data_IF_796081138707
#
_entry.id   IF_796081138707
#
_cell.length_a   1.000
_cell.length_b   1.000
_cell.length_c   1.000
_cell.angle_alpha   90.00
_cell.angle_beta   90.00
_cell.angle_gamma   90.00
#
_symmetry.space_group_name_H-M   'P 1'
#
loop_
_entity.id
_entity.type
_entity.pdbx_description
1 polymer ?
#
# COMPACT_ATOMS: atom_id res chain seq x y z
N UNK A 1 28.58 -11.40 -62.60
CA UNK A 1 29.34 -10.07 -62.20
C UNK A 1 29.12 -10.30 -61.26
N UNK A 2 30.59 -10.62 -60.39
CA UNK A 2 30.94 -10.39 -58.89
C UNK A 2 31.84 -9.60 -58.85
N UNK A 3 31.46 -8.16 -58.10
CA UNK A 3 32.29 -7.30 -57.81
C UNK A 3 33.27 -7.21 -56.44
N UNK A 4 34.64 -7.56 -56.78
CA UNK A 4 35.09 -7.90 -55.51
C UNK A 4 35.67 -6.32 -55.24
N UNK A 5 35.21 -6.16 -53.85
CA UNK A 5 35.75 -4.56 -52.88
C UNK A 5 36.60 -4.95 -52.32
N UNK A 6 37.97 -4.39 -53.39
CA UNK A 6 39.25 -4.54 -52.20
C UNK A 6 39.34 -4.06 -51.12
N UNK A 7 39.61 -4.60 -49.89
CA UNK A 7 39.86 -3.51 -48.64
C UNK A 7 41.37 -2.63 -48.57
N UNK A 8 41.32 -1.81 -48.56
CA UNK A 8 42.27 -1.07 -48.16
C UNK A 8 43.33 -1.29 -47.61
N UNK A 9 44.56 -1.36 -47.37
CA UNK A 9 45.81 -1.71 -46.57
C UNK A 9 45.63 -0.73 -45.35
N UNK A 10 44.78 0.29 -45.08
CA UNK A 10 44.74 1.21 -44.12
C UNK A 10 43.98 0.55 -43.24
N UNK A 11 42.50 -0.61 -43.02
CA UNK A 11 41.82 -1.14 -42.62
C UNK A 11 42.45 -2.11 -42.10
N UNK A 12 43.34 -2.86 -42.78
CA UNK A 12 43.62 -4.29 -42.13
C UNK A 12 45.05 -3.71 -41.32
N UNK A 13 45.96 -2.75 -41.57
CA UNK A 13 46.52 -1.92 -40.64
C UNK A 13 46.05 -1.55 -39.29
N UNK A 14 44.68 -0.73 -38.71
CA UNK A 14 43.99 -0.46 -38.45
C UNK A 14 43.52 -2.02 -37.53
N UNK A 15 42.89 -3.15 -37.94
CA UNK A 15 42.69 -4.70 -37.34
C UNK A 15 43.60 -4.72 -36.39
N UNK A 16 45.15 -4.45 -37.41
CA UNK A 16 46.14 -5.15 -36.68
C UNK A 16 46.60 -4.41 -35.08
N UNK A 17 46.56 -2.92 -34.99
CA UNK A 17 46.35 -2.19 -34.11
C UNK A 17 45.68 -2.67 -32.79
N UNK A 18 43.84 -2.92 -33.35
CA UNK A 18 43.16 -3.16 -32.31
C UNK A 18 43.55 -4.14 -31.62
N UNK A 19 44.12 -5.25 -32.62
CA UNK A 19 44.27 -6.44 -31.55
C UNK A 19 45.47 -6.59 -31.04
N UNK A 20 46.64 -5.51 -30.86
CA UNK A 20 47.50 -5.43 -30.03
C UNK A 20 47.21 -4.84 -28.69
N UNK A 21 45.98 -4.20 -29.03
CA UNK A 21 45.68 -3.35 -27.66
C UNK A 21 45.02 -3.73 -26.55
N UNK A 22 44.32 -5.08 -26.55
CA UNK A 22 43.85 -5.76 -25.73
C UNK A 22 44.46 -6.55 -24.88
N UNK A 23 44.59 -6.73 -23.44
CA UNK A 23 44.70 -7.50 -22.53
C UNK A 23 43.37 -8.18 -22.36
N UNK A 24 43.57 -9.74 -22.80
CA UNK A 24 42.46 -10.81 -22.52
C UNK A 24 41.27 -10.66 -21.61
N UNK A 25 40.17 -10.12 -21.70
CA UNK A 25 38.73 -10.23 -20.81
C UNK A 25 38.33 -11.39 -21.80
N UNK A 26 38.01 -12.42 -20.83
CA UNK A 26 37.54 -13.54 -20.97
C UNK A 26 36.14 -13.07 -20.80
N UNK A 27 35.34 -13.28 -22.24
CA UNK A 27 33.94 -12.87 -22.38
C UNK A 27 32.83 -14.02 -21.58
N UNK A 28 32.29 -13.51 -20.53
CA UNK A 28 31.36 -14.41 -19.49
C UNK A 28 30.39 -14.82 -20.55
N UNK A 29 29.58 -16.03 -20.77
CA UNK A 29 28.92 -16.23 -21.32
C UNK A 29 27.67 -15.93 -20.77
N UNK A 30 26.81 -15.98 -22.10
CA UNK A 30 24.98 -15.76 -22.72
C UNK A 30 24.65 -15.85 -20.93
N UNK A 31 23.81 -14.91 -20.97
CA UNK A 31 22.95 -15.21 -19.60
C UNK A 31 21.43 -15.38 -20.10
N UNK A 32 21.63 -16.62 -19.84
CA UNK A 32 20.10 -17.52 -19.79
C UNK A 32 19.21 -16.98 -18.54
N UNK A 33 18.11 -16.77 -18.75
CA UNK A 33 17.04 -16.07 -17.70
C UNK A 33 16.12 -17.40 -17.16
N UNK A 34 17.00 -17.87 -16.31
CA UNK A 34 16.40 -19.39 -15.15
C UNK A 34 15.60 -18.88 -14.16
N UNK A 35 14.47 -18.88 -14.39
CA UNK A 35 13.08 -18.65 -13.22
C UNK A 35 13.68 -20.07 -11.44
N UNK A 36 13.94 -19.22 -10.84
CA UNK A 36 13.89 -20.03 -9.34
C UNK A 36 12.86 -19.41 -7.93
N UNK A 37 12.37 -20.08 -7.45
CA UNK A 37 11.87 -19.71 -5.96
C UNK A 37 12.35 -20.05 -4.68
N UNK A 38 12.38 -18.92 -3.95
CA UNK A 38 12.13 -19.20 -2.40
C UNK A 38 13.40 -19.53 -1.71
N UNK A 39 14.30 -19.10 -1.17
CA UNK A 39 14.25 -19.37 0.61
C UNK A 39 15.66 -18.61 1.53
N UNK A 40 14.92 -17.65 2.19
CA UNK A 40 15.76 -17.08 3.69
C UNK A 40 17.17 -16.41 3.32
N UNK A 41 17.41 -15.65 3.95
CA UNK A 41 18.50 -14.87 5.04
C UNK A 41 19.99 -15.13 5.43
N UNK A 42 20.75 -14.01 4.94
CA UNK A 42 21.45 -13.78 6.58
C UNK A 42 22.32 -12.12 5.92
N UNK A 43 21.95 -11.24 7.13
CA UNK A 43 22.79 -10.01 7.22
C UNK A 43 23.55 -10.39 8.02
N UNK A 44 25.21 -9.44 7.57
CA UNK A 44 26.53 -9.21 7.95
C UNK A 44 26.56 -7.77 7.63
N UNK A 45 26.19 -7.07 9.04
CA UNK A 45 26.85 -5.48 8.74
C UNK A 45 28.70 -5.30 9.25
N UNK A 46 28.93 -4.83 8.34
CA UNK A 46 30.16 -3.61 8.78
C UNK A 46 30.48 -2.29 8.41
N UNK A 47 30.51 -1.97 9.15
CA UNK A 47 30.65 -0.54 9.24
C UNK A 47 32.14 0.14 9.16
N UNK A 48 32.51 1.39 9.14
CA UNK A 48 34.11 1.96 9.23
C UNK A 48 34.84 2.45 8.45
N UNK A 49 35.31 3.29 7.85
CA UNK A 49 35.55 4.67 8.69
C UNK A 49 35.87 5.78 7.25
N UNK A 50 35.76 6.70 7.87
CA UNK A 50 35.41 8.44 7.50
C UNK A 50 36.79 8.70 7.14
N UNK A 51 37.29 9.37 5.88
CA UNK A 51 38.36 10.20 6.13
C UNK A 51 37.96 11.30 5.06
N UNK A 52 37.79 12.26 5.35
CA UNK A 52 38.18 13.81 4.79
C UNK A 52 38.51 14.04 3.30
N UNK A 53 38.21 14.46 2.44
CA UNK A 53 38.37 15.05 1.66
C UNK A 53 37.10 15.96 1.39
N UNK A 54 37.50 16.71 1.18
CA UNK A 54 36.17 18.00 0.55
C UNK A 54 35.78 17.27 -0.93
N UNK A 55 35.34 16.41 -1.19
CA UNK A 55 35.06 15.16 -2.34
C UNK A 55 33.37 15.95 -2.33
N UNK A 56 32.70 16.66 -3.41
CA UNK A 56 31.15 16.67 -3.77
C UNK A 56 30.28 15.41 -3.49
N UNK A 57 29.31 15.39 -2.82
CA UNK A 57 28.84 14.42 -2.37
C UNK A 57 28.74 13.11 -3.24
N UNK A 58 29.07 12.08 -3.30
CA UNK A 58 28.60 10.64 -4.56
C UNK A 58 27.66 11.18 -4.78
N UNK A 59 26.82 11.31 -5.75
CA UNK A 59 25.50 10.78 -6.63
C UNK A 59 24.93 9.59 -7.47
N UNK A 60 24.07 9.44 -7.54
CA UNK A 60 22.96 8.36 -8.20
C UNK A 60 22.90 9.83 -9.73
N UNK A 61 22.45 9.14 -10.89
CA UNK A 61 21.78 9.47 -11.72
C UNK A 61 20.67 8.87 -12.29
N UNK A 62 19.63 9.03 -12.64
CA UNK A 62 18.45 8.00 -13.37
C UNK A 62 18.18 8.47 -14.61
N UNK A 63 18.74 7.73 -15.59
CA UNK A 63 18.10 7.66 -17.04
C UNK A 63 16.97 6.56 -17.34
N UNK A 64 16.01 7.69 -17.87
CA UNK A 64 14.64 7.12 -18.11
C UNK A 64 13.93 7.30 -19.89
N UNK A 65 13.76 5.74 -20.16
CA UNK A 65 13.34 5.89 -21.54
C UNK A 65 11.19 6.27 -21.08
N UNK A 66 11.47 7.64 -21.47
CA UNK A 66 9.70 7.58 -20.42
C UNK A 66 8.89 6.96 -21.74
N UNK A 67 9.13 6.97 -23.08
CA UNK A 67 8.23 6.24 -23.98
C UNK A 67 7.77 4.37 -23.94
N UNK A 68 8.45 3.96 -23.30
CA UNK A 68 8.59 2.49 -23.00
C UNK A 68 8.45 2.19 -21.36
N UNK A 69 8.91 3.26 -20.52
CA UNK A 69 8.59 2.96 -19.02
C UNK A 69 8.37 4.06 -18.49
N UNK A 70 6.77 3.90 -18.02
CA UNK A 70 6.50 5.22 -16.96
C UNK A 70 6.54 4.63 -16.03
N UNK A 71 7.13 5.71 -14.94
CA UNK A 71 7.91 5.45 -13.32
C UNK A 71 6.85 6.68 -13.17
N UNK A 72 6.41 6.16 -11.64
CA UNK A 72 5.26 6.90 -10.71
C UNK A 72 6.26 7.07 -9.47
N UNK A 73 5.68 7.90 -8.53
CA UNK A 73 6.26 8.42 -7.05
C UNK A 73 6.89 7.32 -6.54
N UNK A 74 5.82 6.16 -6.57
CA UNK A 74 6.11 5.63 -5.60
C UNK A 74 7.26 4.33 -6.36
N UNK A 75 7.19 4.22 -7.33
CA UNK A 75 8.59 3.16 -8.18
C UNK A 75 9.44 4.37 -7.45
N UNK A 76 10.17 5.40 -8.40
CA UNK A 76 10.79 6.67 -7.75
C UNK A 76 11.33 6.53 -6.09
N UNK A 77 10.63 5.98 -5.45
CA UNK A 77 11.02 6.19 -3.92
C UNK A 77 11.31 4.30 -3.53
N UNK A 78 11.16 3.79 -4.38
CA UNK A 78 11.88 2.05 -4.38
C UNK A 78 13.08 2.25 -4.92
N UNK A 79 13.32 2.99 -6.30
CA UNK A 79 14.37 3.13 -6.84
C UNK A 79 15.32 3.91 -5.82
N UNK A 80 15.10 4.92 -5.19
CA UNK A 80 15.71 5.45 -4.68
C UNK A 80 16.58 5.16 -2.92
N UNK A 81 15.48 4.14 -2.87
CA UNK A 81 15.93 3.09 -1.65
C UNK A 81 17.16 2.38 -1.71
N UNK A 82 17.02 2.02 -3.16
CA UNK A 82 18.07 0.84 -3.63
C UNK A 82 18.95 0.99 -4.17
N UNK A 83 19.81 2.71 -4.22
CA UNK A 83 20.86 3.01 -4.41
C UNK A 83 21.47 3.59 -3.07
N UNK A 84 22.96 3.40 -2.98
CA UNK A 84 23.83 3.79 -2.00
C UNK A 84 23.91 5.45 -2.05
N UNK A 85 23.66 6.19 -3.14
CA UNK A 85 23.65 7.28 -2.88
C UNK A 85 22.44 7.81 -3.69
N UNK A 86 22.14 9.18 -3.12
CA UNK A 86 21.17 9.87 -3.58
C UNK A 86 20.97 10.29 -5.16
N UNK A 87 20.02 10.15 -5.50
CA UNK A 87 19.42 10.57 -6.90
C UNK A 87 19.21 11.67 -6.77
N UNK A 88 20.56 12.22 -7.53
CA UNK A 88 20.13 13.94 -8.05
C UNK A 88 19.88 14.38 -8.98
N UNK A 89 20.02 13.58 -10.10
CA UNK A 89 19.89 13.76 -11.68
C UNK A 89 19.09 13.44 -12.33
N UNK A 90 17.94 13.50 -12.97
CA UNK A 90 17.12 13.02 -13.49
C UNK A 90 17.01 13.34 -14.55
N UNK A 91 17.24 12.49 -15.69
CA UNK A 91 17.25 12.72 -17.39
C UNK A 91 16.09 11.65 -17.71
N UNK A 92 15.05 12.77 -18.53
CA UNK A 92 13.80 11.49 -18.98
C UNK A 92 14.18 11.80 -20.66
N UNK A 93 14.26 10.43 -21.49
CA UNK A 93 13.89 10.92 -23.19
C UNK A 93 12.50 10.29 -23.37
N UNK A 94 12.37 11.01 -24.26
CA UNK A 94 10.92 10.95 -25.35
C UNK A 94 10.67 11.86 -26.43
N UNK A 95 9.65 11.48 -27.63
CA UNK A 95 9.19 12.23 -28.20
C UNK A 95 8.38 12.66 -27.00
N UNK A 96 8.07 14.06 -26.57
CA UNK A 96 7.44 14.52 -25.59
C UNK A 96 6.07 15.09 -26.43
N UNK A 97 5.30 15.09 -27.59
CA UNK A 97 4.51 15.29 -28.83
C UNK A 97 3.57 14.70 -28.54
N UNK A 98 3.99 13.11 -28.71
CA UNK A 98 2.93 12.42 -28.49
C UNK A 98 2.82 11.90 -26.70
N UNK A 99 3.42 12.35 -25.49
CA UNK A 99 3.08 12.19 -24.33
C UNK A 99 2.11 12.91 -23.41
N UNK A 100 1.23 13.67 -24.68
CA UNK A 100 0.26 14.57 -24.02
C UNK A 100 0.63 15.62 -22.56
N UNK A 101 -0.13 15.39 -21.49
CA UNK A 101 0.76 15.94 -20.47
C UNK A 101 2.14 15.35 -19.12
N UNK A 102 2.79 14.27 -19.46
CA UNK A 102 3.23 13.39 -19.00
C UNK A 102 4.78 14.34 -18.64
N UNK A 103 5.03 15.03 -19.80
CA UNK A 103 6.13 16.05 -19.99
C UNK A 103 5.99 17.23 -18.83
N UNK A 104 4.71 17.43 -18.34
CA UNK A 104 4.62 18.38 -17.53
C UNK A 104 4.76 17.58 -15.98
N UNK A 105 4.08 17.24 -15.86
CA UNK A 105 4.49 15.74 -14.52
C UNK A 105 5.85 15.61 -14.09
N UNK A 106 6.73 15.05 -15.31
CA UNK A 106 8.14 14.58 -15.08
C UNK A 106 9.26 16.16 -14.48
N UNK A 107 8.65 17.25 -15.20
CA UNK A 107 9.33 18.43 -15.34
C UNK A 107 8.75 18.74 -13.26
N UNK A 108 7.81 18.30 -13.01
CA UNK A 108 7.29 18.82 -11.95
C UNK A 108 8.32 18.10 -10.54
N UNK A 109 8.45 16.95 -11.05
CA UNK A 109 9.25 15.59 -10.54
C UNK A 109 11.20 16.06 -10.53
N UNK A 110 11.55 17.18 -11.16
CA UNK A 110 12.92 17.42 -10.98
C UNK A 110 13.47 16.86 -12.33
N UNK A 111 12.83 15.96 -13.03
CA UNK A 111 13.36 15.75 -14.44
C UNK A 111 14.38 16.68 -15.64
N UNK A 112 15.06 16.70 -15.96
CA UNK A 112 15.70 17.05 -17.31
C UNK A 112 14.88 16.46 -18.70
N UNK A 113 14.02 16.98 -19.26
CA UNK A 113 13.45 16.58 -20.32
C UNK A 113 14.15 16.52 -21.65
N UNK A 114 14.83 15.77 -22.43
CA UNK A 114 15.33 15.62 -23.56
C UNK A 114 14.48 15.25 -24.63
N UNK A 115 13.78 16.10 -25.00
CA UNK A 115 13.29 15.36 -26.45
C UNK A 115 13.87 14.58 -27.69
N UNK A 116 13.54 13.71 -27.98
CA UNK A 116 13.57 12.87 -29.01
C UNK A 116 12.70 13.14 -30.55
N UNK A 117 12.93 12.96 -31.47
CA UNK A 117 12.50 13.16 -33.00
C UNK A 117 11.37 11.71 -32.98
N UNK A 118 10.64 11.72 -33.90
CA UNK A 118 9.76 10.27 -34.08
C UNK A 118 10.28 9.64 -35.06
N UNK A 119 10.51 8.00 -34.19
CA UNK A 119 11.37 7.53 -35.38
C UNK A 119 11.24 6.41 -34.20
N UNK A 120 11.50 4.98 -34.72
CA UNK A 120 11.28 3.85 -34.07
C UNK A 120 13.16 3.92 -33.25
N UNK A 121 12.81 3.54 -31.85
CA UNK A 121 14.35 3.46 -31.27
C UNK A 121 14.89 4.60 -30.92
N UNK A 122 14.41 5.72 -31.31
CA UNK A 122 14.95 7.14 -31.09
C UNK A 122 15.18 7.93 -29.94
N UNK A 123 14.39 7.18 -29.09
CA UNK A 123 14.88 7.62 -27.50
C UNK A 123 15.74 6.84 -27.03
N UNK A 124 16.00 5.28 -27.45
CA UNK A 124 16.61 4.55 -27.12
C UNK A 124 18.47 5.05 -27.74
N UNK A 125 18.48 5.70 -28.57
CA UNK A 125 19.56 5.62 -29.44
C UNK A 125 20.11 6.98 -28.41
N UNK A 126 19.16 8.34 -28.69
CA UNK A 126 19.10 9.24 -28.27
C UNK A 126 20.14 8.62 -26.44
N UNK A 127 19.29 8.37 -25.83
CA UNK A 127 19.53 7.90 -24.47
C UNK A 127 20.91 7.46 -24.06
N UNK A 128 21.43 6.20 -24.86
CA UNK A 128 22.90 5.60 -24.88
C UNK A 128 23.97 6.79 -25.04
N UNK A 129 23.44 7.17 -26.88
CA UNK A 129 24.73 8.42 -26.51
C UNK A 129 25.20 9.87 -25.93
N UNK A 130 23.77 10.40 -25.19
CA UNK A 130 23.89 11.31 -23.93
C UNK A 130 24.33 10.56 -22.61
N UNK A 131 24.19 9.16 -22.38
CA UNK A 131 24.08 8.31 -21.27
C UNK A 131 25.37 7.95 -21.34
N UNK A 132 26.24 7.47 -22.61
CA UNK A 132 27.59 7.22 -22.49
C UNK A 132 28.44 8.51 -22.13
N UNK A 133 28.55 9.88 -22.13
CA UNK A 133 28.89 10.89 -21.62
C UNK A 133 28.88 11.30 -20.33
N UNK A 134 28.04 10.71 -19.53
CA UNK A 134 27.43 11.17 -18.03
C UNK A 134 28.34 11.17 -17.29
N UNK A 135 29.81 10.20 -16.93
CA UNK A 135 30.77 10.81 -16.12
C UNK A 135 31.88 11.73 -16.94
N UNK A 136 31.24 12.24 -17.45
CA UNK A 136 31.99 13.53 -18.16
C UNK A 136 31.27 14.67 -18.01
N UNK A 137 29.95 14.55 -17.87
CA UNK A 137 29.39 16.11 -17.51
C UNK A 137 29.21 16.09 -15.86
N UNK A 138 28.92 14.75 -14.94
CA UNK A 138 28.75 14.29 -13.86
C UNK A 138 29.74 13.54 -12.95
N UNK A 139 31.11 14.24 -12.90
CA UNK A 139 32.00 13.28 -12.28
C UNK A 139 32.03 12.72 -10.98
N UNK A 140 31.34 13.52 -10.59
CA UNK A 140 30.66 12.80 -8.94
C UNK A 140 29.85 11.69 -8.83
N UNK A 141 29.38 11.23 -10.56
CA UNK A 141 28.11 10.23 -10.41
C UNK A 141 28.99 8.65 -10.01
N UNK A 142 28.36 8.22 -9.10
CA UNK A 142 28.49 6.78 -8.66
C UNK A 142 28.20 6.00 -8.65
N UNK A 143 26.82 5.51 -9.30
CA UNK A 143 25.43 5.14 -9.59
C UNK A 143 24.74 5.78 -10.53
N UNK A 144 24.20 4.82 -11.21
CA UNK A 144 23.33 5.12 -12.56
C UNK A 144 21.98 3.64 -12.60
N UNK A 145 20.94 4.48 -12.98
CA UNK A 145 19.89 4.17 -13.20
C UNK A 145 19.67 3.97 -14.46
N UNK A 146 19.67 2.82 -15.37
CA UNK A 146 19.61 2.67 -16.69
C UNK A 146 17.93 2.09 -16.66
N UNK A 147 16.59 2.89 -16.98
CA UNK A 147 15.61 2.45 -16.52
C UNK A 147 14.90 2.71 -18.29
N UNK A 148 14.88 1.20 -18.54
CA UNK A 148 14.36 1.04 -20.06
C UNK A 148 14.18 -0.95 -20.38
N UNK A 149 13.08 -1.33 -20.96
CA UNK A 149 12.89 -2.43 -21.01
C UNK A 149 13.59 -2.97 -22.50
N UNK A 150 14.53 -2.21 -23.00
CA UNK A 150 15.03 -2.79 -24.13
C UNK A 150 16.24 -3.36 -23.73
N UNK A 151 16.69 -4.45 -24.28
CA UNK A 151 17.90 -5.38 -24.46
C UNK A 151 18.88 -4.19 -25.52
N UNK A 152 18.75 -3.40 -26.37
CA UNK A 152 19.79 -2.36 -26.87
C UNK A 152 20.70 -2.04 -26.11
N UNK A 153 20.14 -1.34 -24.05
CA UNK A 153 20.78 -0.65 -23.28
C UNK A 153 21.61 -1.52 -22.72
N UNK A 154 22.01 -2.98 -23.24
CA UNK A 154 23.10 -3.36 -22.67
C UNK A 154 24.42 -2.77 -23.25
N UNK A 155 24.81 -2.03 -24.28
CA UNK A 155 26.12 -1.42 -24.54
C UNK A 155 26.19 -0.26 -23.58
N UNK A 156 25.10 0.37 -23.92
CA UNK A 156 25.26 1.67 -22.89
C UNK A 156 25.70 1.23 -21.38
N UNK A 157 25.06 0.11 -20.93
CA UNK A 157 25.10 -0.40 -19.13
C UNK A 157 26.94 -0.58 -19.43
N UNK A 158 27.13 -1.50 -20.51
CA UNK A 158 28.97 -2.01 -20.59
C UNK A 158 29.46 -0.93 -20.63
N UNK A 159 29.43 0.48 -20.61
CA UNK A 159 29.97 1.65 -21.29
C UNK A 159 30.27 2.14 -19.80
N UNK A 160 29.25 2.18 -19.18
CA UNK A 160 29.00 2.97 -18.03
C UNK A 160 29.82 2.32 -16.86
N UNK A 161 29.79 0.99 -16.95
CA UNK A 161 30.30 0.04 -15.90
C UNK A 161 32.13 -0.27 -16.45
N UNK A 162 32.33 0.03 -17.49
CA UNK A 162 33.92 0.37 -18.12
C UNK A 162 34.78 1.99 -17.52
N UNK A 163 33.94 2.59 -17.39
CA UNK A 163 33.79 4.30 -16.66
C UNK A 163 34.02 3.97 -15.26
N UNK A 164 33.58 3.15 -14.19
CA UNK A 164 33.90 2.66 -13.25
C UNK A 164 32.23 2.88 -12.32
N UNK A 165 31.45 2.93 -13.31
CA UNK A 165 30.06 3.51 -12.49
C UNK A 165 29.29 2.15 -12.66
N UNK A 166 28.56 2.06 -11.02
CA UNK A 166 27.90 1.42 -10.62
C UNK A 166 26.33 1.70 -11.43
N UNK A 167 26.33 0.34 -12.18
CA UNK A 167 24.70 0.39 -13.10
C UNK A 167 23.69 -0.70 -12.84
N UNK A 168 22.84 0.34 -12.02
CA UNK A 168 21.58 -0.60 -12.01
C UNK A 168 20.51 -0.82 -13.38
N UNK A 169 20.19 -1.87 -14.09
CA UNK A 169 19.08 -2.11 -14.87
C UNK A 169 17.68 -2.78 -14.64
N UNK A 170 16.82 -1.10 -14.60
CA UNK A 170 15.12 -0.91 -14.03
C UNK A 170 14.48 -1.51 -15.59
N UNK A 171 13.94 -2.76 -15.32
CA UNK A 171 12.94 -2.96 -16.67
C UNK A 171 11.41 -3.20 -16.29
N UNK A 172 10.65 -2.88 -16.86
CA UNK A 172 9.07 -3.19 -16.60
C UNK A 172 8.82 -4.18 -17.47
N UNK A 173 7.98 -5.33 -16.73
CA UNK A 173 7.73 -6.55 -17.20
C UNK A 173 5.91 -6.37 -17.13
N UNK A 174 5.10 -6.35 -17.56
CA UNK A 174 3.63 -6.00 -17.37
C UNK A 174 3.51 -5.09 -16.43
N UNK A 175 3.30 -4.92 -14.92
CA UNK A 175 3.06 -4.35 -13.73
C UNK A 175 3.58 -4.44 -12.71
N UNK A 176 5.18 -5.11 -13.15
CA UNK A 176 6.40 -5.22 -12.09
C UNK A 176 7.73 -4.48 -12.57
N UNK A 177 8.06 -3.98 -11.65
CA UNK A 177 9.15 -3.45 -11.71
C UNK A 177 10.38 -4.32 -11.36
N UNK A 178 11.49 -3.85 -11.92
CA UNK A 178 12.43 -5.21 -11.66
C UNK A 178 13.32 -4.32 -11.85
N UNK A 179 14.33 -4.36 -10.95
CA UNK A 179 15.71 -3.68 -10.81
C UNK A 179 17.05 -4.45 -10.03
N UNK A 180 17.72 -4.88 -11.36
CA UNK A 180 18.69 -5.83 -11.01
C UNK A 180 20.20 -4.85 -10.09
N UNK A 181 20.09 -5.31 -8.81
CA UNK A 181 21.51 -4.60 -8.36
C UNK A 181 22.44 -5.59 -8.60
N UNK A 182 23.55 -4.31 -9.03
CA UNK A 182 25.30 -5.27 -9.31
C UNK A 182 25.48 -5.34 -8.07
N UNK A 183 25.59 -4.85 -7.32
CA UNK A 183 26.23 -5.33 -5.24
C UNK A 183 26.29 -6.44 -4.95
N UNK A 184 24.34 -6.87 -5.02
CA UNK A 184 24.37 -8.11 -4.77
C UNK A 184 23.97 -9.42 -5.64
N UNK A 185 24.47 -8.72 -6.77
CA UNK A 185 24.12 -9.93 -7.87
C UNK A 185 22.29 -10.47 -7.88
N UNK A 186 21.56 -9.79 -7.32
CA UNK A 186 19.95 -10.43 -7.24
C UNK A 186 19.14 -9.01 -7.83
N UNK A 187 17.97 -9.12 -8.74
CA UNK A 187 16.90 -8.67 -9.07
C UNK A 187 16.17 -8.62 -7.95
N UNK A 188 15.65 -7.21 -7.49
CA UNK A 188 14.50 -6.76 -6.93
C UNK A 188 13.43 -6.42 -7.69
N UNK A 189 12.20 -7.05 -7.18
CA UNK A 189 10.93 -6.66 -7.39
C UNK A 189 10.12 -6.09 -6.87
N UNK A 190 9.73 -5.19 -7.43
CA UNK A 190 8.00 -3.81 -6.94
C UNK A 190 7.08 -4.03 -8.16
N UNK A 191 6.31 -4.44 -7.26
CA UNK A 191 4.83 -4.18 -7.77
C UNK A 191 4.35 -2.91 -7.55
N UNK A 192 4.52 -1.62 -8.36
CA UNK A 192 3.38 -0.77 -7.60
C UNK A 192 2.53 -0.92 -7.34
N UNK A 193 1.39 -1.52 -8.08
CA UNK A 193 -0.18 -2.23 -8.35
C UNK A 193 0.07 -2.98 -6.65
N UNK A 194 1.02 -3.11 -6.08
CA UNK A 194 0.95 -4.15 -4.70
C UNK A 194 -0.52 -3.43 -4.11
N UNK A 195 -1.25 -3.51 -3.93
CA UNK A 195 -2.15 -2.80 -3.24
C UNK A 195 -2.08 -1.98 -2.32
N UNK A 196 -2.67 -0.90 -3.06
CA UNK A 196 -3.12 0.03 -2.14
C UNK A 196 -3.55 -0.82 -0.66
N UNK A 197 -2.88 -0.93 0.45
CA UNK A 197 -2.81 -1.15 1.69
C UNK A 197 -4.60 -0.37 2.32
N UNK A 198 -6.30 -0.98 1.49
CA UNK A 198 -7.07 -0.45 2.12
C UNK A 198 -6.91 -1.40 3.80
N UNK A 199 -6.66 -0.17 4.22
CA UNK A 199 -6.29 -0.39 5.98
C UNK A 199 -7.62 -1.03 6.18
N UNK A 200 -7.92 -1.24 7.54
CA UNK A 200 -9.00 -2.45 8.44
C UNK A 200 -10.37 -1.07 8.03
N UNK A 201 -11.37 -1.98 8.24
CA UNK A 201 -12.56 -1.23 8.03
C UNK A 201 -13.09 -0.18 8.60
N UNK A 202 -12.77 -0.31 10.32
CA UNK A 202 -12.28 0.85 11.19
C UNK A 202 -11.38 2.10 10.84
N UNK A 203 -10.58 1.75 10.06
CA UNK A 203 -9.44 3.13 10.05
C UNK A 203 -10.17 3.84 8.87
N UNK A 204 -10.40 2.92 7.81
CA UNK A 204 -11.93 3.38 6.72
C UNK A 204 -12.93 4.64 7.32
N UNK A 205 -13.65 3.66 8.25
CA UNK A 205 -14.47 4.18 8.67
C UNK A 205 -14.14 5.86 9.25
N UNK A 206 -12.86 5.74 10.41
CA UNK A 206 -11.88 6.84 11.24
C UNK A 206 -11.68 7.82 10.11
N UNK A 207 -10.95 7.74 9.21
CA UNK A 207 -11.04 8.38 8.08
C UNK A 207 -12.46 9.11 7.17
N UNK A 208 -13.44 8.64 7.21
CA UNK A 208 -14.82 9.31 6.49
C UNK A 208 -14.93 9.98 7.32
N UNK A 209 -15.16 9.55 8.52
CA UNK A 209 -15.36 10.83 10.00
C UNK A 209 -15.26 11.79 9.88
N UNK A 210 -13.67 11.79 9.56
CA UNK A 210 -12.58 13.02 9.84
C UNK A 210 -12.77 13.80 8.49
N UNK A 211 -13.20 13.10 7.00
CA UNK A 211 -13.15 13.95 6.10
C UNK A 211 -15.03 14.60 6.02
N UNK A 212 -15.83 13.89 6.86
CA UNK A 212 -17.07 14.22 7.28
C UNK A 212 -17.15 15.55 7.67
N UNK A 213 -16.30 15.36 8.97
CA UNK A 213 -16.22 16.34 10.23
C UNK A 213 -15.68 18.04 9.50
N UNK A 214 -14.62 17.97 8.53
CA UNK A 214 -14.29 18.59 8.49
C UNK A 214 -14.88 19.45 7.06
N UNK A 215 -15.48 18.92 6.28
CA UNK A 215 -16.70 18.82 5.33
C UNK A 215 -18.08 19.83 6.47
N UNK A 216 -18.55 19.38 7.61
CA UNK A 216 -19.66 19.95 8.42
C UNK A 216 -19.21 21.63 9.24
N UNK A 217 -18.01 21.46 9.42
CA UNK A 217 -16.97 22.42 9.80
C UNK A 217 -16.87 23.75 8.47
N UNK A 218 -16.24 23.36 7.83
CA UNK A 218 -16.26 24.05 6.72
C UNK A 218 -17.79 25.03 5.79
N UNK A 219 -18.26 24.06 5.92
CA UNK A 219 -19.89 24.69 5.02
C UNK A 219 -21.08 25.21 5.87
N UNK A 220 -20.66 24.64 7.32
CA UNK A 220 -21.76 24.98 8.44
C UNK A 220 -23.04 24.01 8.27
N UNK A 221 -23.17 23.27 7.47
CA UNK A 221 -24.34 22.05 7.10
C UNK A 221 -23.97 20.93 7.59
N UNK A 222 -24.62 20.12 7.99
CA UNK A 222 -24.29 18.80 8.83
C UNK A 222 -24.73 18.21 8.30
N UNK A 223 -25.58 18.12 6.69
CA UNK A 223 -25.46 17.22 5.75
C UNK A 223 -24.20 17.35 4.67
N UNK A 224 -23.60 16.52 4.43
CA UNK A 224 -22.53 15.73 3.17
C UNK A 224 -23.25 15.38 2.19
N UNK A 225 -22.30 15.96 1.03
CA UNK A 225 -22.99 15.29 -0.29
C UNK A 225 -22.11 14.07 -0.36
N UNK A 226 -22.66 12.28 -0.62
CA UNK A 226 -21.76 12.24 -0.86
C UNK A 226 -20.67 11.59 -1.73
N UNK A 227 -20.83 12.49 -3.02
CA UNK A 227 -20.29 12.43 -4.05
C UNK A 227 -18.81 13.25 -3.46
N UNK A 228 -19.67 14.22 -2.75
CA UNK A 228 -17.98 15.01 -2.00
C UNK A 228 -17.12 14.48 -1.06
N UNK A 229 -17.70 13.82 -0.34
CA UNK A 229 -16.98 12.79 0.63
C UNK A 229 -16.17 11.68 -0.30
N UNK A 230 -16.63 10.85 -0.89
CA UNK A 230 -15.79 10.02 -2.12
C UNK A 230 -14.41 10.53 -2.73
N UNK A 231 -15.20 11.95 -3.39
CA UNK A 231 -13.92 12.65 -4.09
C UNK A 231 -12.53 12.89 -3.02
N UNK A 232 -12.89 12.96 -2.41
CA UNK A 232 -12.16 13.95 -1.19
C UNK A 232 -11.54 12.48 -0.43
N UNK A 233 -11.75 11.61 -0.25
CA UNK A 233 -11.73 10.26 0.41
C UNK A 233 -10.34 9.62 -0.61
N UNK A 234 -11.13 9.21 -1.92
CA UNK A 234 -10.38 9.03 -2.91
C UNK A 234 -8.98 9.94 -2.92
N UNK A 235 -8.88 11.01 -2.87
CA UNK A 235 -7.89 12.23 -3.34
C UNK A 235 -6.78 11.74 -2.02
N UNK A 236 -7.13 11.74 -0.83
CA UNK A 236 -6.39 11.54 0.03
C UNK A 236 -5.58 10.32 -0.02
N UNK A 237 -6.72 9.18 0.06
CA UNK A 237 -6.26 7.78 0.37
C UNK A 237 -5.60 7.05 -1.23
N UNK A 238 -6.19 7.41 -2.49
CA UNK A 238 -5.31 6.89 -3.39
C UNK A 238 -6.33 5.71 -4.18
N UNK A 239 -7.63 5.20 -3.46
CA UNK A 239 -8.38 4.28 -3.29
C UNK A 239 -10.22 4.62 -3.08
N UNK A 240 -11.32 4.07 -4.33
CA UNK A 240 -12.43 4.66 -3.74
C UNK A 240 -13.17 3.87 -2.38
N UNK A 241 -14.03 4.44 -1.89
CA UNK A 241 -14.89 4.09 -0.72
C UNK A 241 -15.45 2.46 -1.60
N UNK A 242 -16.16 1.99 -2.81
CA UNK A 242 -16.26 1.44 -3.61
C UNK A 242 -15.36 0.34 -3.60
N UNK A 243 -14.11 0.45 -3.99
CA UNK A 243 -13.34 -0.37 -3.49
C UNK A 243 -12.51 -1.20 -1.71
N UNK A 244 -12.72 -0.33 -1.12
CA UNK A 244 -12.88 -0.79 0.15
C UNK A 244 -14.43 -1.41 0.65
N UNK A 245 -15.15 -1.09 0.10
CA UNK A 245 -16.80 -2.35 0.26
C UNK A 245 -16.50 -3.26 -0.33
N UNK A 246 -15.77 -3.16 -1.99
CA UNK A 246 -16.05 -4.76 -2.31
C UNK A 246 -14.44 -5.72 -1.45
N UNK A 247 -13.91 -5.18 -0.97
CA UNK A 247 -13.02 -6.05 -0.15
C UNK A 247 -13.38 -6.64 0.92
N UNK A 248 -14.17 -5.23 2.08
CA UNK A 248 -14.53 -5.67 3.45
C UNK A 248 -16.14 -6.20 3.51
N UNK A 249 -16.80 -5.92 2.18
CA UNK A 249 -17.99 -5.95 2.53
C UNK A 249 -18.46 -6.58 0.89
N UNK A 250 -18.06 -7.72 0.57
CA UNK A 250 -18.35 -8.40 -0.71
C UNK A 250 -19.59 -8.59 -1.20
N UNK A 251 -19.88 -7.74 -2.43
CA UNK A 251 -21.12 -8.14 -3.17
C UNK A 251 -22.37 -6.44 -2.57
N UNK A 252 -21.81 -5.87 -1.69
CA UNK A 252 -22.31 -4.85 -1.44
C UNK A 252 -21.68 -3.65 -2.12
N UNK A 253 -23.02 -2.26 -2.51
CA UNK A 253 -22.78 -1.20 -2.96
C UNK A 253 -21.82 -0.52 -1.94
N UNK A 254 -21.43 0.67 -2.30
CA UNK A 254 -20.71 1.98 -1.54
C UNK A 254 -21.63 2.56 -0.67
N UNK A 255 -22.64 2.62 -1.40
CA UNK A 255 -23.83 3.22 -0.06
C UNK A 255 -24.26 2.17 1.15
N UNK A 256 -23.98 1.09 0.89
CA UNK A 256 -24.13 0.06 2.11
C UNK A 256 -22.97 -0.06 2.89
N UNK A 257 -21.95 0.86 2.84
CA UNK A 257 -21.24 0.73 3.99
C UNK A 257 -21.78 1.96 4.87
N UNK A 258 -22.43 2.90 4.14
CA UNK A 258 -22.82 3.64 5.58
C UNK A 258 -23.99 3.49 5.59
N UNK A 259 -24.55 2.45 5.50
CA UNK A 259 -26.49 1.84 5.97
C UNK A 259 -25.48 0.85 6.92
N UNK A 260 -24.73 0.16 6.58
CA UNK A 260 -24.06 -1.19 7.82
C UNK A 260 -23.36 -0.54 8.94
N UNK A 261 -23.23 0.84 9.06
CA UNK A 261 -22.74 1.46 10.03
C UNK A 261 -23.54 2.38 10.68
N UNK A 262 -24.61 2.24 10.80
CA UNK A 262 -25.95 3.28 11.22
C UNK A 262 -25.12 4.03 12.77
N UNK A 263 -24.49 3.24 13.53
CA UNK A 263 -23.75 3.93 14.56
C UNK A 263 -22.79 5.16 14.21
N UNK A 264 -22.29 5.10 13.14
CA UNK A 264 -21.38 6.47 12.61
C UNK A 264 -22.24 7.51 11.27
N UNK A 265 -22.98 6.83 10.62
CA UNK A 265 -23.56 7.65 9.41
C UNK A 265 -25.28 7.88 9.71
N UNK A 266 -26.03 8.74 8.86
CA UNK A 266 -27.30 8.74 8.70
C UNK A 266 -27.00 9.00 7.06
N UNK A 267 -27.72 7.94 6.51
CA UNK A 267 -28.39 8.39 5.22
C UNK A 267 -29.18 9.27 5.00
N UNK A 268 -29.70 10.14 4.07
CA UNK A 268 -30.73 10.47 3.24
C UNK A 268 -30.66 10.66 1.93
N UNK A 269 -31.72 10.73 1.60
CA UNK A 269 -32.26 10.70 0.02
C UNK A 269 -33.32 11.46 -0.34
N UNK A 270 -33.05 12.77 -0.71
CA UNK A 270 -34.40 13.79 -1.24
C UNK A 270 -35.26 13.09 -2.20
N UNK A 271 -36.75 13.34 -2.35
CA UNK A 271 -37.41 12.64 -2.71
C UNK A 271 -37.29 13.37 -3.96
N UNK A 272 -36.93 14.20 -4.63
CA UNK A 272 -36.91 15.20 -5.50
C UNK A 272 -35.33 15.06 -6.13
N UNK A 273 -34.24 14.78 -5.09
CA UNK A 273 -32.96 15.09 -6.05
C UNK A 273 -32.05 13.16 -5.81
N UNK A 274 -31.05 13.27 -7.10
CA UNK A 274 -30.82 12.36 -7.07
C UNK A 274 -29.30 12.39 -6.18
N UNK A 275 -29.33 13.32 -5.35
CA UNK A 275 -27.98 13.43 -4.76
C UNK A 275 -28.38 12.79 -3.24
N UNK A 276 -27.71 11.82 -3.02
CA UNK A 276 -27.07 10.88 -1.68
C UNK A 276 -26.51 11.91 -0.61
N UNK A 277 -27.14 12.08 0.46
CA UNK A 277 -26.69 13.06 1.61
C UNK A 277 -26.26 12.29 2.42
N UNK A 278 -25.22 12.36 3.44
CA UNK A 278 -24.53 11.67 4.98
C UNK A 278 -24.51 12.68 5.94
N UNK A 279 -24.85 12.45 7.08
CA UNK A 279 -24.46 13.23 7.92
C UNK A 279 -23.61 12.08 9.07
N UNK A 280 -22.95 12.39 9.99
CA UNK A 280 -22.47 12.08 11.33
C UNK A 280 -23.39 12.35 12.68
N UNK A 281 -24.03 11.21 13.16
CA UNK A 281 -24.41 11.34 14.58
C UNK A 281 -23.49 11.71 15.61
N UNK A 282 -23.98 13.53 15.75
CA UNK A 282 -23.22 13.82 17.02
C UNK A 282 -24.00 13.20 17.82
N UNK A 283 -23.41 12.19 19.08
CA UNK A 283 -23.60 12.63 20.27
C UNK A 283 -23.00 14.10 20.99
N UNK A 284 -24.41 14.87 21.21
CA UNK A 284 -24.31 16.12 21.57
C UNK A 284 -24.01 16.01 23.23
N UNK A 285 -22.56 15.54 23.65
CA UNK A 285 -22.68 16.74 24.99
C UNK A 285 -22.64 18.05 24.97
N UNK A 286 -24.25 18.18 25.45
CA UNK A 286 -24.87 18.96 25.22
C UNK A 286 -24.89 19.83 26.44
N UNK A 287 -23.52 20.64 26.49
CA UNK A 287 -23.40 21.88 27.31
C UNK A 287 -23.11 22.25 28.27
N UNK A 288 -21.37 22.67 28.75
CA UNK A 288 -21.50 23.75 29.66
C UNK A 288 -20.02 24.48 29.53
N UNK A 289 -19.80 24.92 28.86
CA UNK A 289 -18.78 26.55 29.35
C UNK A 289 -19.20 27.16 30.47
N UNK A 290 -18.88 26.39 31.84
CA UNK A 290 -18.36 27.97 32.56
C UNK A 290 -17.77 27.27 33.48
N UNK A 291 -16.43 27.38 34.10
CA UNK A 291 -15.34 27.15 35.35
C UNK A 291 -16.43 27.74 36.47
N UNK A 292 -15.99 27.05 37.58
CA UNK A 292 -16.13 27.77 38.73
C UNK A 292 -16.47 26.54 39.89
N UNK A 293 -15.17 26.65 40.49
CA UNK A 293 -14.55 25.90 41.76
C UNK A 293 -15.04 25.56 42.87
N UNK A 294 -15.68 24.55 43.39
CA UNK A 294 -15.48 24.23 44.65
C UNK A 294 -15.54 22.90 45.13
N UNK A 295 -14.05 22.67 45.64
CA UNK A 295 -13.75 21.47 46.10
C UNK A 295 -14.17 20.10 46.58
N UNK A 296 -13.60 19.10 46.07
CA UNK A 296 -13.07 17.92 47.00
C UNK A 296 -13.90 16.73 47.79
N UNK A 297 -14.17 15.90 47.05
CA UNK A 297 -13.85 14.69 47.88
C UNK A 297 -13.55 13.36 46.50
N UNK A 298 -12.46 12.54 46.77
CA UNK A 298 -11.98 11.90 45.69
C UNK A 298 -13.23 10.76 46.73
N UNK A 299 -13.83 9.95 45.41
CA UNK A 299 -14.00 8.57 45.36
C UNK A 299 -13.91 8.11 44.07
N UNK A 300 -12.94 7.29 44.27
CA UNK A 300 -12.80 6.62 42.86
C UNK A 300 -13.62 5.59 42.83
N UNK A 301 -14.47 5.55 41.76
CA UNK A 301 -15.00 4.80 40.94
C UNK A 301 -14.38 4.02 39.99
N UNK A 302 -13.29 2.76 40.12
CA UNK A 302 -13.11 2.19 39.57
C UNK A 302 -13.88 1.11 38.54
N UNK A 303 -14.16 2.06 37.50
CA UNK A 303 -13.97 0.91 36.32
C UNK A 303 -13.22 0.01 35.46
N UNK A 304 -13.49 -0.84 36.68
CA UNK A 304 -12.44 -1.98 36.33
C UNK A 304 -13.05 -2.52 34.99
N UNK A 305 -11.94 -2.31 34.21
CA UNK A 305 -12.21 -3.14 32.99
C UNK A 305 -11.37 -4.21 32.98
N UNK A 306 -12.48 -5.45 33.72
CA UNK A 306 -11.77 -6.95 33.75
C UNK A 306 -11.25 -7.33 32.27
N UNK A 307 -9.97 -7.24 32.43
CA UNK A 307 -9.52 -7.96 31.42
C UNK A 307 -9.96 -9.41 31.33
N UNK A 308 -10.89 -10.05 30.73
CA UNK A 308 -11.43 -11.15 30.45
C UNK A 308 -10.59 -12.38 29.97
N UNK A 309 -9.79 -12.98 30.81
CA UNK A 309 -8.94 -13.74 30.96
C UNK A 309 -9.69 -15.08 31.21
N UNK A 310 -10.37 -15.38 30.29
CA UNK A 310 -11.04 -16.65 29.50
C UNK A 310 -10.03 -17.95 29.60
N UNK A 311 -9.78 -19.00 30.42
CA UNK A 311 -9.00 -20.01 30.01
C UNK A 311 -9.91 -21.70 29.40
N UNK A 312 -11.42 -21.39 29.65
CA UNK A 312 -12.07 -22.48 28.99
C UNK A 312 -13.32 -22.15 28.38
N UNK A 313 -13.20 -23.22 27.83
CA UNK A 313 -15.26 -22.61 26.66
C UNK A 313 -16.22 -22.55 27.97
N UNK A 314 -15.64 -23.67 28.92
CA UNK A 314 -16.78 -23.26 29.99
C UNK A 314 -17.10 -21.67 30.80
N UNK A 315 -15.94 -21.17 30.78
CA UNK A 315 -15.90 -19.64 31.36
C UNK A 315 -16.76 -18.54 30.45
N UNK A 316 -16.34 -18.73 29.34
CA UNK A 316 -16.99 -18.03 27.90
C UNK A 316 -18.27 -18.13 28.26
N UNK A 317 -19.09 -19.70 28.25
CA UNK A 317 -20.29 -19.80 28.42
C UNK A 317 -21.24 -18.92 29.68
N UNK A 318 -20.19 -19.20 30.68
CA UNK A 318 -21.47 -18.69 31.88
C UNK A 318 -20.86 -16.63 31.40
N UNK A 319 -20.23 -16.43 31.33
CA UNK A 319 -19.83 -14.99 30.63
C UNK A 319 -21.29 -14.46 29.92
N UNK A 320 -21.48 -15.89 28.96
CA UNK A 320 -22.39 -15.18 28.03
C UNK A 320 -23.91 -15.64 28.47
N UNK A 321 -23.80 -16.18 29.70
CA UNK A 321 -25.09 -16.57 30.80
C UNK A 321 -25.41 -15.23 31.69
N UNK A 322 -23.99 -14.79 31.94
CA UNK A 322 -24.23 -13.75 32.88
C UNK A 322 -24.59 -12.46 32.39
N UNK A 323 -24.32 -12.18 31.00
CA UNK A 323 -24.43 -11.27 29.91
C UNK A 323 -25.85 -11.65 30.15
N UNK A 324 -26.30 -12.21 29.92
CA UNK A 324 -28.13 -12.89 28.84
C UNK A 324 -28.87 -12.00 30.00
N UNK A 325 -28.74 -12.75 31.32
CA UNK A 325 -29.57 -12.39 32.46
C UNK A 325 -29.70 -10.95 32.85
N UNK A 326 -28.25 -10.31 32.39
CA UNK A 326 -28.27 -8.72 32.98
C UNK A 326 -29.32 -8.13 32.05
N UNK A 327 -29.57 -8.72 30.90
CA UNK A 327 -29.99 -8.23 29.58
C UNK A 327 -31.00 -7.97 29.19
N UNK A 328 -31.80 -9.65 29.54
CA UNK A 328 -33.28 -9.66 29.81
C UNK A 328 -33.95 -9.25 31.09
N UNK A 329 -32.95 -9.10 32.10
CA UNK A 329 -33.78 -8.54 33.44
C UNK A 329 -33.93 -7.10 32.39
N UNK A 330 -33.51 -6.09 31.92
CA UNK A 330 -33.36 -5.24 31.49
C UNK A 330 -34.30 -4.89 29.99
N UNK A 331 -34.51 -6.08 29.64
CA UNK A 331 -35.54 -6.01 28.25
C UNK A 331 -36.97 -6.63 29.05
N UNK A 332 -37.04 -7.13 30.20
CA UNK A 332 -38.20 -8.00 30.62
C UNK A 332 -38.69 -9.43 29.30
N UNK A 333 -37.61 -9.12 28.60
CA UNK A 333 -38.15 -10.42 27.14
C UNK A 333 -37.57 -11.81 27.16
N UNK A 334 -38.19 -13.09 27.23
CA UNK A 334 -37.32 -14.44 27.46
C UNK A 334 -36.60 -14.64 26.21
N UNK A 335 -36.53 -13.91 25.28
CA UNK A 335 -34.95 -13.90 24.18
C UNK A 335 -34.51 -12.87 23.82
N UNK A 336 -33.60 -12.84 23.63
CA UNK A 336 -32.63 -11.73 23.12
C UNK A 336 -32.14 -12.13 21.54
N UNK A 337 -31.89 -10.81 20.62
CA UNK A 337 -31.14 -11.23 19.19
C UNK A 337 -30.11 -11.57 19.72
N UNK A 338 -29.64 -12.79 18.76
CA UNK A 338 -27.97 -13.40 18.68
C UNK A 338 -26.78 -12.28 18.97
N UNK A 339 -27.10 -10.84 17.89
CA UNK A 339 -26.36 -10.14 17.48
C UNK A 339 -25.73 -9.26 18.53
N UNK A 340 -27.44 -8.95 19.36
CA UNK A 340 -27.45 -7.79 20.66
C UNK A 340 -26.45 -8.79 21.96
N UNK A 341 -26.81 -10.14 22.27
CA UNK A 341 -25.44 -10.74 23.26
C UNK A 341 -24.51 -10.71 22.38
N UNK A 342 -23.84 -11.18 20.73
CA UNK A 342 -22.49 -10.30 20.66
C UNK A 342 -22.02 -9.31 20.83
N UNK A 343 -22.93 -8.66 20.65
CA UNK A 343 -22.23 -6.59 21.10
C UNK A 343 -22.56 -6.60 22.49
N UNK A 344 -23.74 -7.16 23.29
CA UNK A 344 -23.14 -6.67 24.88
C UNK A 344 -21.51 -7.43 25.30
N UNK A 345 -21.30 -8.32 24.66
CA UNK A 345 -19.83 -9.30 25.28
C UNK A 345 -18.92 -8.16 24.84
N UNK A 346 -18.79 -8.00 23.26
CA UNK A 346 -18.00 -7.28 23.15
C UNK A 346 -17.66 -5.88 23.61
N UNK A 347 -18.76 -5.01 24.55
CA UNK A 347 -18.71 -3.97 24.87
C UNK A 347 -18.50 -4.16 26.31
N UNK A 348 -19.04 -5.62 27.32
CA UNK A 348 -18.44 -5.53 28.38
C UNK A 348 -16.72 -6.12 28.50
N UNK A 349 -16.28 -7.09 27.66
CA UNK A 349 -15.26 -7.53 27.38
C UNK A 349 -14.16 -6.75 26.75
N UNK A 350 -14.69 -6.09 25.72
CA UNK A 350 -13.44 -5.29 24.72
C UNK A 350 -13.48 -6.11 23.67
N UNK A 351 -13.81 -7.67 23.44
CA UNK A 351 -13.30 -8.34 22.31
C UNK A 351 -14.48 -9.41 22.09
N UNK A 352 -14.79 -9.75 20.39
CA UNK A 352 -16.22 -10.31 19.63
C UNK A 352 -15.34 -11.36 20.22
N UNK A 353 -16.89 -12.36 20.39
CA UNK A 353 -17.09 -13.96 20.87
C UNK A 353 -16.33 -14.58 19.76
N UNK A 354 -16.37 -14.51 18.89
CA UNK A 354 -15.85 -14.97 17.76
C UNK A 354 -14.10 -14.51 17.72
N UNK A 355 -13.81 -13.71 17.85
CA UNK A 355 -12.24 -13.95 18.31
C UNK A 355 -11.59 -14.66 19.27
N UNK A 356 -12.60 -14.31 20.57
CA UNK A 356 -12.44 -15.18 21.92
C UNK A 356 -12.28 -17.09 21.50
N UNK A 357 -13.13 -17.48 20.77
CA UNK A 357 -13.58 -18.50 20.29
C UNK A 357 -12.14 -19.33 19.74
N UNK A 358 -11.71 -18.23 18.44
CA UNK A 358 -10.89 -18.61 17.52
C UNK A 358 -9.26 -18.46 18.01
N UNK A 359 -9.22 -17.50 19.14
CA UNK A 359 -7.98 -16.99 19.33
C UNK A 359 -7.20 -17.76 20.65
N UNK A 360 -8.35 -17.58 21.27
CA UNK A 360 -8.30 -18.05 23.03
C UNK A 360 -8.57 -19.54 23.05
N UNK A 361 -9.59 -19.96 22.64
CA UNK A 361 -10.11 -21.11 22.78
C UNK A 361 -9.35 -22.61 21.75
N UNK A 362 -9.02 -21.71 20.35
CA UNK A 362 -8.69 -22.44 19.33
C UNK A 362 -10.03 -23.36 18.69
N UNK A 363 -11.21 -23.29 19.21
CA UNK A 363 -12.22 -23.78 18.56
C UNK A 363 -12.77 -23.28 17.00
N UNK A 364 -12.97 -24.36 16.21
CA UNK A 364 -13.27 -23.64 14.93
C UNK A 364 -15.25 -23.29 14.89
N UNK A 365 -15.88 -22.54 14.60
CA UNK A 365 -16.86 -22.25 14.65
C UNK A 365 -17.39 -20.77 14.82
N UNK A 366 -18.27 -20.00 14.38
CA UNK A 366 -19.39 -19.00 15.19
C UNK A 366 -20.03 -18.66 16.69
N UNK A 367 -20.34 -17.72 16.91
CA UNK A 367 -21.05 -17.63 17.96
C UNK A 367 -22.17 -18.86 17.95
N UNK A 368 -23.09 -18.80 16.86
CA UNK A 368 -24.68 -19.39 16.65
C UNK A 368 -23.97 -20.62 16.93
N UNK A 369 -22.83 -21.77 16.33
CA UNK A 369 -22.21 -23.05 16.23
C UNK A 369 -21.74 -23.44 17.75
N UNK A 370 -21.86 -22.31 18.62
CA UNK A 370 -21.02 -22.08 19.90
C UNK A 370 -22.56 -22.27 21.16
N UNK A 371 -23.10 -21.46 20.56
CA UNK A 371 -24.66 -21.69 21.30
C UNK A 371 -25.42 -23.01 20.97
N UNK A 372 -25.05 -23.27 19.92
CA UNK A 372 -25.82 -25.01 19.22
C UNK A 372 -25.28 -26.01 19.84
N UNK A 373 -24.05 -25.83 20.42
CA UNK A 373 -23.50 -26.61 20.78
C UNK A 373 -23.81 -26.74 22.85
N UNK A 374 -23.96 -25.66 23.10
CA UNK A 374 -24.20 -25.63 24.58
C UNK A 374 -25.39 -25.87 25.19
N UNK A 375 -25.60 -26.59 26.25
CA UNK A 375 -26.75 -27.49 27.03
C UNK A 375 -27.33 -26.22 27.63
N UNK A 376 -26.88 -24.92 27.93
CA UNK A 376 -27.77 -23.94 28.35
C UNK A 376 -28.58 -22.78 27.67
N UNK A 377 -28.08 -22.70 26.42
CA UNK A 377 -28.69 -21.83 25.27
C UNK A 377 -29.77 -22.86 24.34
N UNK A 378 -31.01 -21.94 24.36
CA UNK A 378 -31.89 -22.79 23.17
C UNK A 378 -31.90 -21.43 22.33
N UNK A 379 -31.62 -21.75 20.77
CA UNK A 379 -31.28 -21.23 19.78
C UNK A 379 -32.87 -21.08 18.75
N UNK A 380 -33.61 -20.06 18.65
CA UNK A 380 -34.71 -19.95 18.02
C UNK A 380 -34.82 -19.00 16.79
N UNK A 381 -34.83 -19.59 15.37
CA UNK A 381 -34.96 -18.23 13.89
C UNK A 381 -36.36 -18.06 14.26
N UNK A 382 -36.12 -16.43 13.80
CA UNK A 382 -37.45 -15.47 13.79
C UNK A 382 -36.87 -14.96 12.57
N UNK A 383 -37.98 -13.94 12.32
CA UNK A 383 -38.13 -13.56 10.86
C UNK A 383 -37.24 -12.25 11.00
N UNK A 384 -36.64 -12.06 11.53
CA UNK A 384 -35.71 -10.93 11.73
C UNK A 384 -34.06 -11.28 12.58
N UNK A 385 -33.88 -12.44 12.24
CA UNK A 385 -32.61 -13.54 12.47
C UNK A 385 -32.67 -14.24 13.84
N UNK A 386 -31.92 -14.83 14.48
CA UNK A 386 -31.08 -15.82 15.39
C UNK A 386 -31.44 -15.14 16.84
N UNK A 387 -32.68 -15.87 17.53
CA UNK A 387 -32.78 -15.02 18.93
C UNK A 387 -32.08 -16.29 19.84
N UNK A 388 -31.74 -15.81 20.70
CA UNK A 388 -30.83 -17.37 21.97
C UNK A 388 -32.24 -16.90 23.30
N UNK A 389 -32.52 -17.96 23.89
CA UNK A 389 -32.96 -18.08 24.96
C UNK A 389 -32.24 -19.04 26.42
N UNK A 390 -33.06 -19.12 27.34
CA UNK A 390 -32.18 -19.96 28.62
C UNK A 390 -32.54 -21.22 28.33
N UNK A 391 -31.97 -22.43 27.76
CA UNK A 391 -32.78 -23.77 27.81
C UNK A 391 -33.05 -23.87 28.84
N UNK A 392 -34.85 -24.25 29.80
CA UNK A 392 -35.02 -25.06 30.80
C UNK A 392 -34.36 -26.17 30.67
N UNK A 393 -33.91 -26.05 31.92
CA UNK A 393 -33.10 -27.53 32.57
C UNK A 393 -34.13 -28.40 32.96
N UNK A 394 -34.25 -29.60 32.14
CA UNK A 394 -34.53 -30.91 32.47
C UNK A 394 -34.13 -30.94 33.73
N UNK A 395 -34.38 -31.30 34.76
CA UNK A 395 -34.17 -31.74 36.32
C UNK A 395 -33.72 -33.28 36.19
N UNK A 396 -32.50 -33.84 36.01
CA UNK A 396 -32.35 -35.17 36.05
C UNK A 396 -31.50 -36.07 37.21
#
# INVERSE_FOLDING_TARGET
MGANLLESSSFIQLKLEISQLLPLVELPQEFEWQSSNGTKSQSANAAKVDSGSNTSPAIAILLLDAENLQIDVKTEQFLAQNCAYPIQIKIAFANWRNMGKQDVELHKRGYELIHVPAGKDSADVKMATVGSSIFVHYPTAKEVLVCSSDRVMTHLCTTLKTHGLTVYLVHKQEKLIQVWNPRTGKTEIFNPEKSVEIHSLNDCIGHLKRIMQDEQQNTGNQWVELVKVSKKFQQENGFTISQVTSKHLPGKKARELFSSHPEHFVIHQLPNQTGLYVALFQSEELGRGKQESLNSREVETTHQQTTFKVSSSSDLEKALLNLFHEMAAQSKQPSIPLTLLGDGFRKQHGQAVNTVLKEKLKLTGNLTKFLQNSDAFKLELSDKGWQVAIAAKTQK
#
